data_IF_076550972077
#
_entry.id   IF_076550972077
#
_cell.length_a   1.000
_cell.length_b   1.000
_cell.length_c   1.000
_cell.angle_alpha   90.00
_cell.angle_beta   90.00
_cell.angle_gamma   90.00
#
_symmetry.space_group_name_H-M   'P 1'
#
loop_
_entity.id
_entity.type
_entity.pdbx_description
1 polymer ?
#
# COMPACT_ATOMS: atom_id res chain seq x y z
N UNK A 1 -13.14 -22.04 -19.14
CA UNK A 1 -12.09 -20.17 -19.32
C UNK A 1 -10.68 -20.75 -19.12
N UNK A 2 -10.16 -20.17 -19.87
CA UNK A 2 -8.23 -20.77 -19.79
C UNK A 2 -7.52 -20.19 -18.59
N UNK A 3 -7.58 -20.50 -17.73
CA UNK A 3 -6.69 -20.09 -16.66
C UNK A 3 -4.93 -20.49 -17.19
N UNK A 4 -3.76 -19.90 -17.26
CA UNK A 4 -2.80 -19.76 -17.31
C UNK A 4 -1.92 -19.84 -16.12
N UNK A 5 -0.44 -20.34 -16.23
CA UNK A 5 0.53 -20.67 -15.17
C UNK A 5 0.80 -21.78 -14.51
N UNK A 6 1.53 -21.81 -13.52
CA UNK A 6 2.35 -22.95 -13.02
C UNK A 6 1.34 -23.58 -11.66
N UNK A 7 1.28 -24.49 -11.50
CA UNK A 7 0.95 -24.84 -9.80
C UNK A 7 1.81 -26.00 -9.64
N UNK A 8 2.29 -26.33 -8.40
CA UNK A 8 3.02 -27.22 -7.48
C UNK A 8 2.17 -28.51 -7.39
N UNK A 9 2.56 -29.70 -7.41
CA UNK A 9 2.10 -30.78 -7.14
C UNK A 9 0.98 -30.58 -5.58
N UNK A 10 0.39 -31.17 -5.57
CA UNK A 10 -0.65 -31.01 -4.54
C UNK A 10 -1.38 -29.78 -3.94
N UNK A 11 -0.77 -28.88 -4.83
CA UNK A 11 -1.25 -27.78 -4.73
C UNK A 11 -2.68 -27.31 -6.16
N UNK A 12 -3.10 -28.07 -6.38
CA UNK A 12 -3.90 -28.54 -7.67
C UNK A 12 -5.47 -27.57 -7.26
N UNK A 13 -5.99 -28.02 -5.64
CA UNK A 13 -7.21 -27.78 -5.53
C UNK A 13 -7.14 -25.82 -5.53
N UNK A 14 -5.74 -25.20 -5.56
CA UNK A 14 -5.95 -24.05 -5.47
C UNK A 14 -6.39 -23.28 -7.25
N UNK A 15 -5.90 -24.39 -8.03
CA UNK A 15 -6.08 -23.81 -9.69
C UNK A 15 -7.31 -24.17 -9.59
N UNK A 16 -8.34 -25.59 -8.87
CA UNK A 16 -9.79 -25.41 -9.55
C UNK A 16 -10.42 -24.14 -8.57
N UNK A 17 -10.07 -23.83 -7.75
CA UNK A 17 -11.04 -22.95 -6.53
C UNK A 17 -10.61 -21.26 -7.51
N UNK A 18 -9.08 -21.21 -8.09
CA UNK A 18 -9.43 -19.96 -9.08
C UNK A 18 -9.95 -20.18 -10.05
N UNK A 19 -10.23 -21.50 -10.82
CA UNK A 19 -10.87 -21.16 -11.94
C UNK A 19 -12.46 -21.54 -11.89
N UNK A 20 -13.12 -21.48 -10.59
CA UNK A 20 -14.93 -21.71 -10.19
C UNK A 20 -14.93 -20.17 -9.64
N UNK A 21 -14.33 -19.24 -9.59
CA UNK A 21 -14.57 -17.67 -9.07
C UNK A 21 -14.32 -16.91 -10.41
N UNK A 22 -13.94 -17.41 -11.94
CA UNK A 22 -14.41 -17.12 -12.89
C UNK A 22 -16.28 -17.25 -13.36
N UNK A 23 -15.87 -18.91 -13.18
CA UNK A 23 -17.47 -19.53 -13.78
C UNK A 23 -18.52 -19.48 -12.40
N UNK A 24 -18.37 -19.11 -11.45
CA UNK A 24 -19.42 -19.01 -10.28
C UNK A 24 -19.42 -17.69 -9.53
N UNK A 25 -18.35 -17.23 -9.48
CA UNK A 25 -18.14 -15.59 -8.65
C UNK A 25 -18.33 -14.94 -9.58
N UNK A 26 -18.29 -14.50 -11.14
CA UNK A 26 -18.23 -13.38 -11.89
C UNK A 26 -16.76 -12.98 -12.15
N UNK A 27 -15.80 -13.44 -11.62
CA UNK A 27 -14.69 -12.69 -11.83
C UNK A 27 -14.40 -12.09 -13.58
N UNK A 28 -13.70 -11.47 -13.94
CA UNK A 28 -13.49 -10.51 -15.12
C UNK A 28 -12.13 -10.93 -15.21
N UNK A 29 -10.93 -10.97 -14.36
CA UNK A 29 -9.51 -11.08 -14.38
C UNK A 29 -9.12 -10.79 -12.92
N UNK A 30 -7.90 -12.03 -12.86
CA UNK A 30 -7.77 -12.16 -11.79
C UNK A 30 -5.82 -12.73 -11.80
N UNK A 31 -5.57 -12.84 -11.31
CA UNK A 31 -4.10 -13.38 -10.61
C UNK A 31 -3.98 -13.42 -9.49
N UNK A 32 -3.10 -15.16 -9.13
CA UNK A 32 -3.02 -15.43 -7.60
C UNK A 32 -1.28 -15.76 -7.39
N UNK A 33 -0.61 -15.56 -6.77
CA UNK A 33 0.76 -16.16 -6.69
C UNK A 33 0.50 -16.64 -4.83
N UNK A 34 0.95 -18.02 -5.13
CA UNK A 34 1.59 -18.82 -3.35
C UNK A 34 2.83 -19.26 -3.38
N UNK A 35 3.74 -18.78 -2.02
CA UNK A 35 4.42 -19.31 -1.89
C UNK A 35 4.70 -20.39 -0.32
N UNK A 36 5.48 -21.05 -0.37
CA UNK A 36 5.84 -21.81 0.35
C UNK A 36 6.78 -22.14 0.94
N UNK A 37 7.42 -21.54 2.18
CA UNK A 37 8.79 -22.04 2.44
C UNK A 37 10.49 -21.11 1.42
N UNK A 38 9.61 -20.06 0.99
CA UNK A 38 10.31 -19.57 0.36
C UNK A 38 10.46 -19.91 -1.19
N UNK A 39 9.15 -20.40 -1.92
CA UNK A 39 9.33 -20.84 -3.43
C UNK A 39 7.81 -20.84 -3.66
N UNK A 40 7.63 -20.20 -4.92
CA UNK A 40 6.46 -20.06 -5.57
C UNK A 40 5.76 -21.52 -6.20
N UNK A 41 4.71 -21.74 -5.00
CA UNK A 41 4.42 -23.09 -5.49
C UNK A 41 2.96 -23.22 -6.55
N UNK A 42 2.32 -21.50 -6.36
CA UNK A 42 1.14 -21.32 -7.35
C UNK A 42 1.38 -20.08 -8.28
N UNK A 43 1.37 -19.95 -9.65
CA UNK A 43 1.53 -18.99 -9.96
C UNK A 43 0.15 -18.62 -11.18
N UNK A 44 -0.81 -18.33 -10.69
CA UNK A 44 -1.81 -18.40 -11.99
C UNK A 44 -2.20 -17.22 -12.64
N UNK A 45 -2.96 -16.62 -13.82
CA UNK A 45 -3.78 -15.99 -14.28
C UNK A 45 -4.77 -16.10 -15.09
N UNK A 46 -5.52 -15.34 -15.14
CA UNK A 46 -6.91 -15.45 -16.73
C UNK A 46 -8.15 -14.18 -16.26
N UNK A 47 -8.24 -14.51 -17.91
CA UNK A 47 -9.42 -13.85 -17.85
C UNK A 47 -8.98 -12.03 -18.49
N UNK A 48 -9.35 -11.39 -18.42
CA UNK A 48 -9.34 -10.14 -19.16
C UNK A 48 -8.82 -8.79 -18.39
N UNK A 49 -7.52 -7.97 -18.82
CA UNK A 49 -7.20 -7.00 -17.97
C UNK A 49 -8.29 -5.95 -17.95
N UNK A 50 -9.06 -5.48 -19.06
CA UNK A 50 -10.23 -4.56 -18.21
C UNK A 50 -11.24 -5.17 -17.90
N UNK A 51 -11.86 -4.03 -17.06
CA UNK A 51 -12.46 -4.25 -16.02
C UNK A 51 -14.18 -3.64 -16.62
N UNK A 52 -13.57 -2.13 -17.20
CA UNK A 52 -14.91 -0.67 -17.17
C UNK A 52 -15.60 -1.18 -19.08
N UNK A 53 -15.18 -2.40 -19.56
CA UNK A 53 -16.05 -2.66 -20.70
C UNK A 53 -15.95 -1.39 -21.90
N UNK A 54 -15.07 -0.32 -21.92
CA UNK A 54 -15.34 0.97 -22.62
C UNK A 54 -13.73 0.65 -23.48
N UNK A 55 -13.43 -0.19 -23.19
CA UNK A 55 -11.75 -0.39 -23.63
C UNK A 55 -11.09 -2.17 -23.68
N UNK A 56 -11.42 -2.53 -24.53
CA UNK A 56 -10.73 -3.79 -24.75
C UNK A 56 -10.77 -5.50 -24.31
N UNK A 57 -11.01 -6.28 -24.74
CA UNK A 57 -11.55 -7.53 -24.11
C UNK A 57 -9.85 -7.81 -23.97
N UNK A 58 -9.16 -7.36 -24.23
CA UNK A 58 -7.52 -7.62 -23.60
C UNK A 58 -7.02 -8.72 -22.28
N UNK A 59 -6.38 -9.85 -22.88
CA UNK A 59 -6.48 -10.92 -22.17
C UNK A 59 -5.29 -10.65 -21.24
N UNK A 60 -5.76 -11.12 -19.93
CA UNK A 60 -4.68 -10.92 -18.53
C UNK A 60 -3.45 -11.68 -19.51
N UNK A 61 -2.74 -10.91 -19.09
CA UNK A 61 -1.10 -11.41 -19.52
C UNK A 61 0.06 -11.62 -17.93
N UNK A 62 0.82 -12.80 -18.15
CA UNK A 62 1.45 -12.82 -17.10
C UNK A 62 2.35 -10.96 -16.98
N UNK A 63 2.25 -10.74 -15.75
CA UNK A 63 3.24 -9.16 -15.52
C UNK A 63 1.82 -8.19 -15.73
N UNK A 64 0.66 -8.53 -15.79
CA UNK A 64 -0.41 -7.68 -16.05
C UNK A 64 -0.62 -6.88 -14.65
N UNK A 65 0.05 -5.84 -14.64
CA UNK A 65 0.10 -4.58 -13.20
C UNK A 65 -1.82 -4.34 -12.80
N UNK A 66 -2.09 -4.27 -11.76
CA UNK A 66 -2.90 -4.02 -11.39
C UNK A 66 -2.83 -3.00 -10.22
N UNK A 67 -4.07 -2.12 -9.70
CA UNK A 67 -4.12 -1.25 -8.18
C UNK A 67 -5.07 -1.97 -7.55
N UNK A 68 -3.68 -2.57 -6.33
CA UNK A 68 -3.93 -3.13 -5.41
C UNK A 68 -4.53 -2.88 -4.31
N UNK A 69 -4.90 -1.51 -4.40
CA UNK A 69 -5.45 -0.10 -3.25
C UNK A 69 -4.77 -0.51 -2.12
N UNK A 70 -5.59 -1.04 -0.83
CA UNK A 70 -5.43 -1.05 0.52
C UNK A 70 -4.39 -2.20 1.17
N UNK A 71 -4.07 -3.25 -0.01
CA UNK A 71 -3.00 -4.00 0.30
C UNK A 71 -1.59 -3.28 0.10
N UNK A 72 -1.42 -2.19 -0.41
CA UNK A 72 -0.03 -1.14 -0.50
C UNK A 72 0.26 -1.13 1.29
N UNK A 73 -0.84 -1.01 1.77
CA UNK A 73 -0.65 -0.53 3.47
C UNK A 73 0.49 -1.84 3.99
N UNK A 74 0.25 -2.70 3.47
CA UNK A 74 0.89 -3.70 4.13
C UNK A 74 2.77 -3.55 4.00
N UNK A 75 2.98 -3.46 2.83
CA UNK A 75 4.12 -3.46 1.92
C UNK A 75 4.88 -1.47 2.78
N UNK A 76 3.96 -0.59 2.41
CA UNK A 76 4.07 0.75 3.04
C UNK A 76 4.62 0.80 4.83
N UNK A 77 4.28 -0.65 5.38
CA UNK A 77 4.40 -0.34 6.94
C UNK A 77 5.85 -1.08 7.11
N UNK A 78 6.47 -2.09 5.72
CA UNK A 78 7.69 -2.56 6.04
C UNK A 78 8.49 -0.94 6.39
N UNK A 79 8.40 0.00 5.64
CA UNK A 79 9.61 1.19 5.54
C UNK A 79 9.66 1.59 7.22
N UNK A 80 8.59 1.80 7.63
CA UNK A 80 8.99 2.89 9.32
C UNK A 80 9.72 1.55 9.91
N UNK A 81 9.45 0.01 9.95
CA UNK A 81 9.68 -0.93 10.77
C UNK A 81 11.19 -1.49 10.49
N UNK A 82 11.64 -1.28 9.06
CA UNK A 82 13.03 -1.50 8.70
C UNK A 82 13.95 -0.48 8.77
N UNK A 83 13.43 0.98 9.06
CA UNK A 83 13.95 1.65 9.64
C UNK A 83 14.21 1.79 10.96
N UNK A 84 13.31 1.53 11.88
CA UNK A 84 13.13 0.72 13.52
C UNK A 84 14.25 -0.20 13.17
N UNK A 85 14.29 -1.14 13.06
CA UNK A 85 15.65 -2.03 12.80
C UNK A 85 16.83 -2.07 12.32
N UNK A 86 17.38 -0.72 12.10
CA UNK A 86 18.32 0.00 11.63
C UNK A 86 18.24 1.12 12.86
N UNK A 87 18.21 1.62 13.26
CA UNK A 87 18.02 2.29 14.73
C UNK A 87 17.64 3.72 14.51
N UNK A 88 16.75 3.66 13.12
CA UNK A 88 16.70 5.46 12.13
C UNK A 88 15.23 5.71 12.75
N UNK A 89 14.40 5.22 13.58
CA UNK A 89 13.27 5.73 13.70
C UNK A 89 13.16 4.21 15.02
N UNK A 90 11.84 5.25 16.60
CA UNK A 90 11.99 4.54 17.74
C UNK A 90 10.25 4.57 16.91
N UNK A 91 9.64 3.33 17.19
CA UNK A 91 8.26 3.13 17.37
C UNK A 91 7.42 3.24 18.59
N UNK A 92 7.76 3.87 19.65
CA UNK A 92 7.79 4.30 20.58
C UNK A 92 7.90 5.43 21.39
N UNK A 93 8.57 6.52 20.19
CA UNK A 93 8.60 8.14 19.65
C UNK A 93 7.18 8.48 19.56
N UNK A 94 7.77 9.78 19.96
CA UNK A 94 6.32 10.78 19.42
C UNK A 94 6.64 10.91 18.11
N UNK A 95 5.73 11.00 16.92
CA UNK A 95 5.64 11.41 15.89
C UNK A 95 6.06 13.15 15.90
N UNK A 96 6.01 13.65 16.84
CA UNK A 96 6.62 15.00 16.87
C UNK A 96 8.00 15.32 16.63
N UNK A 97 8.93 13.72 17.30
CA UNK A 97 10.38 14.09 17.13
C UNK A 97 10.39 14.08 15.94
N UNK A 98 10.14 13.66 14.68
CA UNK A 98 10.37 13.60 13.08
C UNK A 98 9.65 14.40 12.85
N UNK A 99 8.52 14.90 13.00
CA UNK A 99 7.72 15.60 11.79
C UNK A 99 6.93 16.63 13.10
N UNK A 100 7.60 18.09 13.64
CA UNK A 100 7.78 19.26 14.52
C UNK A 100 5.98 20.10 14.79
N UNK A 101 6.22 19.82 13.59
CA UNK A 101 4.62 20.46 12.63
C UNK A 101 3.78 19.33 13.15
N UNK A 102 3.27 18.61 13.30
CA UNK A 102 2.69 17.54 13.69
C UNK A 102 2.02 17.54 14.89
N UNK A 103 3.07 18.22 15.94
CA UNK A 103 2.47 18.18 17.52
C UNK A 103 1.52 19.19 17.85
N UNK A 104 0.86 19.97 16.89
CA UNK A 104 0.22 20.77 17.16
C UNK A 104 -1.63 19.87 17.33
N UNK A 105 -2.31 20.87 18.35
CA UNK A 105 -3.60 20.36 18.20
C UNK A 105 -3.81 19.14 19.01
N UNK A 106 -3.16 18.73 20.28
CA UNK A 106 -3.46 17.32 21.37
C UNK A 106 -2.74 16.51 20.31
N UNK A 107 -1.76 16.68 19.64
CA UNK A 107 -1.53 15.45 18.98
C UNK A 107 0.36 15.01 19.45
N UNK A 108 0.51 15.99 20.76
CA UNK A 108 2.15 15.60 21.17
C UNK A 108 2.44 14.00 21.79
N UNK A 109 1.61 13.54 21.81
CA UNK A 109 1.36 12.10 22.24
C UNK A 109 0.99 11.51 21.35
N UNK A 110 1.25 11.54 20.08
CA UNK A 110 0.78 10.62 18.94
C UNK A 110 2.33 9.31 18.45
N UNK A 111 2.05 8.49 19.14
CA UNK A 111 3.28 7.78 18.87
C UNK A 111 3.59 7.01 17.30
N UNK A 112 4.63 6.45 16.76
CA UNK A 112 4.98 6.07 15.24
C UNK A 112 4.06 5.02 15.15
N UNK A 113 3.96 4.11 16.75
CA UNK A 113 3.50 3.41 16.38
C UNK A 113 1.43 3.04 15.94
N UNK A 114 1.27 4.34 16.44
CA UNK A 114 -0.36 4.62 16.51
C UNK A 114 -0.47 5.33 15.27
N UNK A 115 0.10 5.08 14.26
CA UNK A 115 0.56 5.60 12.77
C UNK A 115 -0.02 3.93 12.20
N UNK A 116 0.98 3.13 12.50
CA UNK A 116 0.85 2.19 12.25
C UNK A 116 -0.63 1.18 12.58
N UNK A 117 -0.55 1.25 13.58
CA UNK A 117 -1.83 0.42 13.70
C UNK A 117 -3.24 1.74 13.95
N UNK A 118 -3.63 2.49 13.55
CA UNK A 118 -4.75 3.17 13.29
C UNK A 118 -5.07 3.95 14.46
N UNK A 119 -4.23 4.22 15.30
CA UNK A 119 -5.06 5.02 16.75
C UNK A 119 -4.29 6.17 16.83
N UNK A 120 -4.13 6.69 15.78
CA UNK A 120 -3.43 8.13 15.93
C UNK A 120 -4.32 9.16 15.95
N UNK A 121 -5.65 8.83 15.62
CA UNK A 121 -7.09 9.43 15.53
C UNK A 121 -7.59 10.51 14.79
N UNK A 122 -6.72 10.17 13.07
CA UNK A 122 -7.25 11.01 12.05
C UNK A 122 -7.72 10.05 10.55
N UNK A 123 -8.59 9.09 11.19
CA UNK A 123 -8.99 8.86 10.03
C UNK A 123 -9.27 9.10 8.81
N UNK A 124 -10.06 10.44 8.84
CA UNK A 124 -10.54 11.26 8.08
C UNK A 124 -9.94 12.80 8.08
N UNK A 125 -10.00 13.61 6.95
CA UNK A 125 -9.53 14.63 7.43
C UNK A 125 -10.94 15.76 7.58
N UNK A 126 -10.74 16.45 8.29
CA UNK A 126 -12.25 18.16 8.74
C UNK A 126 -12.67 18.55 7.62
N UNK A 127 -11.28 18.64 6.35
CA UNK A 127 -11.92 19.43 5.03
C UNK A 127 -11.42 18.62 4.10
N UNK A 128 -12.61 18.68 3.13
CA UNK A 128 -12.21 18.02 2.01
C UNK A 128 -11.14 18.27 1.40
N UNK A 129 -10.03 17.66 0.47
CA UNK A 129 -9.26 17.70 -0.56
C UNK A 129 -9.79 17.34 -2.25
N UNK A 130 -9.53 18.57 -3.13
CA UNK A 130 -9.52 18.15 -4.33
C UNK A 130 -8.30 16.90 -4.72
N UNK A 131 -8.56 15.83 -5.44
CA UNK A 131 -8.06 15.44 -6.30
C UNK A 131 -6.27 15.55 -6.42
N UNK A 132 -6.47 16.86 -6.86
CA UNK A 132 -4.86 17.77 -7.23
C UNK A 132 -4.35 17.50 -6.08
N UNK A 133 -5.41 18.05 -5.07
CA UNK A 133 -4.54 18.37 -3.66
C UNK A 133 -4.29 17.15 -3.17
N UNK A 134 -4.59 15.54 -3.20
CA UNK A 134 -4.76 14.94 -2.71
C UNK A 134 -3.41 14.33 -3.28
N UNK A 135 -3.39 14.70 -4.81
CA UNK A 135 -1.80 14.08 -5.35
C UNK A 135 -0.62 15.10 -4.77
N UNK A 136 -1.21 16.04 -4.38
CA UNK A 136 0.08 16.99 -3.89
C UNK A 136 0.93 16.56 -2.66
N UNK A 137 2.29 16.02 -3.11
CA UNK A 137 2.71 15.20 -1.93
C UNK A 137 2.83 16.18 -0.22
N UNK A 138 2.86 17.18 0.08
CA UNK A 138 2.50 18.63 1.06
C UNK A 138 1.19 18.62 1.15
N UNK A 139 0.45 18.40 0.93
CA UNK A 139 -0.90 19.16 1.14
C UNK A 139 -1.39 18.11 1.75
N UNK A 140 -1.63 16.64 1.85
CA UNK A 140 -2.60 15.79 2.72
C UNK A 140 -1.62 15.84 3.67
N UNK A 141 -0.39 15.95 3.96
CA UNK A 141 0.57 15.61 5.43
C UNK A 141 0.20 17.33 5.67
N UNK A 142 0.01 18.30 5.46
CA UNK A 142 -0.15 19.65 5.77
C UNK A 142 -1.43 19.63 6.72
N UNK A 143 -2.55 19.18 5.57
CA UNK A 143 -4.01 18.74 6.31
C UNK A 143 -4.11 17.76 7.35
N UNK A 144 -3.62 16.60 7.54
CA UNK A 144 -3.71 16.02 8.66
C UNK A 144 -2.68 16.08 10.18
N UNK A 145 -1.53 17.35 9.82
CA UNK A 145 -0.91 17.79 10.48
C UNK A 145 -1.36 19.02 11.35
N UNK A 146 -2.56 19.77 10.74
CA UNK A 146 -3.56 20.67 11.01
C UNK A 146 -4.32 21.06 11.91
N UNK A 147 -5.09 19.18 11.65
CA UNK A 147 -6.01 19.00 12.12
C UNK A 147 -5.97 18.50 14.06
N UNK A 148 -7.07 18.62 14.68
CA UNK A 148 -7.13 18.03 16.22
C UNK A 148 -7.28 16.71 16.10
N UNK A 149 -7.28 15.89 16.65
CA UNK A 149 -7.59 14.18 16.75
C UNK A 149 -9.15 13.74 16.62
N UNK A 150 -10.23 12.87 16.52
CA UNK A 150 -10.88 12.80 16.95
C UNK A 150 -11.49 12.08 17.84
N UNK A 151 -10.03 11.47 18.22
CA UNK A 151 -10.30 10.56 19.72
C UNK A 151 -8.95 10.33 20.44
N UNK A 152 -8.71 10.73 21.54
CA UNK A 152 -6.94 10.80 22.36
C UNK A 152 -6.81 9.80 21.65
N UNK A 153 -5.25 10.22 21.31
CA UNK A 153 -4.41 8.90 20.26
C UNK A 153 -4.09 7.93 20.94
N UNK A 154 -4.23 6.78 20.64
CA UNK A 154 -3.70 5.55 21.70
C UNK A 154 -5.06 4.53 22.48
N UNK A 155 -6.23 5.85 21.95
CA UNK A 155 -7.44 5.44 23.19
C UNK A 155 -8.18 4.19 22.40
N UNK A 156 -8.28 4.53 21.14
CA UNK A 156 -9.66 4.08 20.29
C UNK A 156 -9.05 3.68 18.80
N UNK A 157 -9.38 3.42 18.26
CA UNK A 157 -9.24 2.66 16.67
C UNK A 157 -9.88 2.95 15.82
N UNK A 158 -9.85 3.50 14.68
CA UNK A 158 -10.32 4.13 13.27
C UNK A 158 -9.57 3.74 12.02
N UNK A 159 -10.37 3.02 11.22
CA UNK A 159 -9.15 2.60 9.41
C UNK A 159 -9.04 3.86 9.39
N UNK A 160 -7.55 4.33 9.02
CA UNK A 160 -7.55 5.40 8.04
C UNK A 160 -7.37 5.29 6.51
N UNK A 161 -8.50 5.08 6.05
CA UNK A 161 -8.68 4.75 4.70
C UNK A 161 -7.24 5.29 3.64
N UNK A 162 -7.42 6.59 3.61
CA UNK A 162 -6.53 7.47 3.21
C UNK A 162 -5.37 8.18 3.63
N UNK A 163 -6.03 9.15 4.86
CA UNK A 163 -4.89 9.50 6.09
C UNK A 163 -3.31 8.82 6.10
N UNK A 164 -4.00 7.96 6.02
CA UNK A 164 -2.20 6.40 6.46
C UNK A 164 -1.50 6.92 5.61
N UNK A 165 -1.40 6.71 4.35
CA UNK A 165 -1.00 7.35 3.52
C UNK A 165 0.37 8.34 3.65
N UNK A 166 -0.50 9.26 3.94
CA UNK A 166 0.05 10.09 4.11
C UNK A 166 0.74 10.96 5.21
N UNK A 167 0.20 10.03 6.17
CA UNK A 167 1.08 10.29 7.77
C UNK A 167 2.59 8.87 7.50
N UNK A 168 2.09 8.12 6.64
CA UNK A 168 3.98 7.23 6.44
C UNK A 168 4.59 7.92 6.00
N UNK A 169 3.77 8.76 5.03
CA UNK A 169 5.23 8.84 3.54
C UNK A 169 5.74 10.39 4.29
N UNK A 170 4.98 11.36 5.45
CA UNK A 170 5.77 11.89 5.44
C UNK A 170 6.60 11.97 6.88
N UNK A 171 6.28 11.19 7.31
CA UNK A 171 6.97 10.42 8.24
C UNK A 171 8.63 9.96 8.16
N UNK A 172 8.41 8.87 6.68
CA UNK A 172 9.34 8.74 6.05
C UNK A 172 10.48 9.20 5.43
N UNK A 173 9.52 10.59 4.74
CA UNK A 173 10.42 11.52 4.72
C UNK A 173 11.32 12.64 5.35
N UNK A 174 10.82 12.69 6.55
CA UNK A 174 11.27 13.02 7.52
C UNK A 174 12.72 12.61 7.99
N UNK A 175 12.22 11.20 8.71
CA UNK A 175 13.58 10.09 8.97
C UNK A 175 14.86 10.12 7.80
N UNK A 176 14.06 10.03 6.43
CA UNK A 176 15.33 9.84 5.34
C UNK A 176 15.84 10.69 5.29
N UNK A 177 15.68 12.06 5.34
CA UNK A 177 16.07 13.37 4.67
C UNK A 177 15.25 13.45 3.29
N UNK A 178 14.33 13.46 3.33
CA UNK A 178 13.46 13.70 2.00
C UNK A 178 12.83 12.25 1.01
N UNK A 179 13.51 11.42 1.28
CA UNK A 179 13.21 9.91 0.39
C UNK A 179 11.51 9.43 1.15
N UNK A 180 10.96 9.53 0.26
CA UNK A 180 9.51 9.01 0.17
C UNK A 180 9.16 7.27 0.59
N UNK A 181 8.36 6.93 1.06
CA UNK A 181 7.69 5.52 0.83
C UNK A 181 8.13 4.95 -0.48
N UNK A 182 7.29 5.22 -1.03
CA UNK A 182 7.25 4.97 -2.43
C UNK A 182 8.80 4.28 -3.27
N UNK A 183 9.84 5.77 -2.74
CA UNK A 183 10.68 5.82 -3.60
C UNK A 183 11.96 4.53 -2.67
N UNK A 184 11.42 4.54 -1.50
CA UNK A 184 12.26 4.00 -0.51
C UNK A 184 11.95 2.00 -0.77
N UNK A 185 10.72 2.16 -0.86
CA UNK A 185 10.25 0.79 -1.29
C UNK A 185 11.08 0.28 -2.19
N UNK A 186 11.22 1.26 -3.36
CA UNK A 186 11.70 0.81 -4.89
C UNK A 186 12.90 0.71 -5.24
N UNK A 187 13.86 1.18 -4.16
CA UNK A 187 14.75 1.05 -3.95
C UNK A 187 15.37 -0.25 -3.21
N UNK A 188 15.05 -0.10 -2.19
CA UNK A 188 15.49 -0.88 -1.20
C UNK A 188 14.69 -2.44 -0.87
N UNK A 189 13.55 -2.72 -1.58
CA UNK A 189 12.52 -3.83 -2.02
C UNK A 189 12.48 -4.19 -2.92
N UNK A 190 11.60 -3.50 -3.61
CA UNK A 190 11.46 -3.52 -5.06
C UNK A 190 12.58 -4.27 -6.07
N UNK A 191 13.04 -3.47 -6.20
CA UNK A 191 14.56 -3.40 -7.54
C UNK A 191 15.44 -4.67 -6.72
N UNK A 192 15.62 -4.74 -5.44
CA UNK A 192 16.93 -5.87 -4.75
C UNK A 192 16.12 -6.68 -5.02
N UNK A 193 15.15 -6.91 -5.33
CA UNK A 193 14.28 -8.33 -5.10
C UNK A 193 13.93 -8.36 -6.48
N UNK A 194 13.67 -7.96 -7.70
CA UNK A 194 13.18 -7.98 -9.12
C UNK A 194 11.51 -7.66 -8.85
N UNK A 195 11.14 -7.41 -8.07
CA UNK A 195 9.33 -7.51 -7.93
C UNK A 195 8.95 -6.50 -8.85
N UNK A 196 7.83 -6.49 -9.51
CA UNK A 196 7.06 -5.61 -10.00
C UNK A 196 5.81 -5.15 -9.27
N UNK A 197 6.77 -4.49 -8.20
CA UNK A 197 5.46 -3.56 -7.65
C UNK A 197 5.90 -2.17 -7.17
N UNK A 198 4.77 -1.26 -7.12
CA UNK A 198 5.22 0.30 -7.50
C UNK A 198 4.28 1.11 -6.32
N UNK A 199 4.80 1.73 -6.17
CA UNK A 199 4.52 2.87 -5.50
C UNK A 199 4.50 4.39 -5.96
N UNK A 200 3.70 4.37 -6.99
CA UNK A 200 3.95 5.07 -8.37
C UNK A 200 4.44 4.64 -9.35
N UNK A 201 3.89 3.80 -9.84
CA UNK A 201 4.10 3.29 -11.52
C UNK A 201 4.66 4.02 -12.45
N UNK A 202 6.06 3.85 -12.89
CA UNK A 202 7.12 4.26 -14.01
C UNK A 202 6.39 4.53 -15.09
N UNK A 203 6.48 5.44 -15.91
CA UNK A 203 5.59 5.88 -17.42
C UNK A 203 6.13 5.04 -18.58
N UNK A 204 6.98 4.16 -18.01
CA UNK A 204 7.30 3.08 -19.24
C UNK A 204 6.39 1.48 -18.80
N UNK A 205 5.98 1.62 -17.49
CA UNK A 205 5.49 0.44 -17.63
C UNK A 205 3.61 1.43 -17.13
N UNK A 206 3.27 2.04 -17.62
CA UNK A 206 2.31 2.83 -18.15
C UNK A 206 2.02 2.73 -19.52
N UNK A 207 2.84 2.39 -20.46
CA UNK A 207 3.09 2.53 -21.68
C UNK A 207 2.74 1.30 -22.43
N UNK A 208 3.73 0.08 -21.49
CA UNK A 208 3.74 -1.39 -21.76
C UNK A 208 1.97 -2.01 -21.42
N UNK A 209 1.40 -0.95 -20.29
CA UNK A 209 0.38 -1.09 -20.27
C UNK A 209 -0.56 -0.67 -21.47
#
# INVERSE_FOLDING_TARGET
>A
MNVHGTVAEGFEPVRDAFAQNFTALGERGAAVAVYRDGRKVVDLWGGTRNVDGTVGTEPWRRGTAQVVRSATKGVAAAVPLLLHRRGELDLDAPVGEYWPEFKAHGKERVLVRHVLNHRAGLPVLDRPLTPEDALDPRRGPAAVAAQAPVWEPGTDHGYHALTYGWLLDELVRRVTGGRGAGQWIADEIARPLGLDLWVGLPAAEEAAG
#
